data_IF_788810959229
#
_entry.id   IF_788810959229
#
_cell.length_a   1.000
_cell.length_b   1.000
_cell.length_c   1.000
_cell.angle_alpha   90.00
_cell.angle_beta   90.00
_cell.angle_gamma   90.00
#
_symmetry.space_group_name_H-M   'P 1'
#
loop_
_entity.id
_entity.type
_entity.pdbx_description
1 polymer ?
#
# COMPACT_ATOMS: atom_id res chain seq x y z
N UNK A 1 8.93 4.86 -3.88
CA UNK A 1 9.23 3.57 -3.36
C UNK A 1 8.17 3.14 -2.75
N UNK A 2 7.24 2.15 -2.26
CA UNK A 2 6.35 1.58 -1.42
C UNK A 2 6.86 1.55 0.02
N UNK A 3 7.96 1.52 0.61
CA UNK A 3 8.80 1.44 1.76
C UNK A 3 8.21 2.66 2.66
N UNK A 4 8.38 3.85 2.01
CA UNK A 4 7.97 4.76 2.74
C UNK A 4 6.86 5.04 3.16
N UNK A 5 5.25 4.15 2.44
CA UNK A 5 4.31 4.17 3.11
C UNK A 5 4.31 3.25 4.56
N UNK A 6 4.89 2.02 4.27
CA UNK A 6 5.29 1.45 5.19
C UNK A 6 6.03 1.66 6.37
N UNK A 7 7.03 2.39 6.66
CA UNK A 7 7.76 3.36 7.69
C UNK A 7 6.32 4.02 8.16
N UNK A 8 6.05 5.36 7.07
CA UNK A 8 5.16 6.73 8.03
C UNK A 8 4.00 5.63 8.62
N UNK A 9 3.15 4.63 8.00
CA UNK A 9 2.83 3.96 9.14
C UNK A 9 2.75 3.09 10.43
N UNK A 10 3.96 2.37 10.37
CA UNK A 10 4.90 2.30 11.87
C UNK A 10 5.23 3.70 12.39
N UNK A 11 5.80 4.58 12.29
CA UNK A 11 5.50 5.79 13.02
C UNK A 11 4.07 6.54 13.50
N UNK A 12 3.39 6.35 12.63
CA UNK A 12 2.11 6.36 13.57
C UNK A 12 0.87 5.47 14.21
N UNK A 13 1.97 4.05 14.22
CA UNK A 13 1.26 3.47 15.10
C UNK A 13 0.27 3.30 15.22
N UNK A 14 -0.72 3.22 14.48
CA UNK A 14 -2.68 3.08 14.40
C UNK A 14 -2.85 1.82 15.06
N UNK A 15 -3.85 2.10 16.08
CA UNK A 15 -4.51 0.76 17.23
C UNK A 15 -5.09 0.12 16.72
N UNK A 16 -5.21 -0.30 14.98
CA UNK A 16 -6.02 -1.20 14.37
C UNK A 16 -5.56 -1.42 13.00
N UNK A 17 -5.87 -2.09 11.92
CA UNK A 17 -5.73 -2.76 10.79
C UNK A 17 -5.82 -1.59 10.00
N UNK A 18 -4.70 -1.51 8.86
CA UNK A 18 -4.86 -0.42 8.02
C UNK A 18 -5.30 -0.96 6.48
N UNK A 19 -6.51 -0.07 5.39
CA UNK A 19 -6.53 -0.86 4.44
C UNK A 19 -5.82 0.25 3.74
N UNK A 20 -5.08 0.09 2.87
CA UNK A 20 -4.64 0.76 1.53
C UNK A 20 -5.22 0.34 0.28
N UNK A 21 -6.42 1.88 -0.11
CA UNK A 21 -7.19 1.50 -1.35
C UNK A 21 -6.14 2.42 -2.29
N UNK A 22 -6.02 1.93 -3.46
CA UNK A 22 -5.42 2.76 -4.47
C UNK A 22 -6.14 3.01 -5.96
N UNK A 23 -5.76 4.09 -6.05
CA UNK A 23 -7.15 4.66 -7.66
C UNK A 23 -6.65 3.85 -8.52
N UNK A 24 -7.04 3.31 -9.67
CA UNK A 24 -6.71 2.74 -10.96
C UNK A 24 -6.17 3.96 -11.99
N UNK A 25 -6.75 4.89 -12.25
CA UNK A 25 -6.29 6.14 -12.64
C UNK A 25 -5.24 7.18 -12.15
N UNK A 26 -4.57 6.78 -10.77
CA UNK A 26 -3.45 7.47 -10.12
C UNK A 26 -1.94 6.54 -10.49
N UNK A 27 -1.97 5.89 -11.65
CA UNK A 27 -0.74 4.84 -11.47
C UNK A 27 -1.21 5.34 -13.46
N UNK A 28 0.42 5.52 -13.82
CA UNK A 28 0.53 5.65 -15.60
C UNK A 28 0.87 4.46 -16.00
N UNK A 29 0.74 3.52 -15.39
CA UNK A 29 0.94 1.83 -15.64
C UNK A 29 1.01 0.82 -14.58
N UNK A 30 0.67 -0.73 -14.93
CA UNK A 30 0.63 -1.28 -14.18
C UNK A 30 1.69 -2.19 -13.31
N UNK A 31 2.71 -1.95 -13.58
CA UNK A 31 4.15 -1.69 -13.01
C UNK A 31 4.17 -1.50 -11.86
N UNK A 32 3.80 -0.34 -11.73
CA UNK A 32 4.10 0.64 -10.46
C UNK A 32 2.69 0.43 -9.31
N UNK A 33 1.72 0.35 -9.73
CA UNK A 33 0.68 -0.76 -8.96
C UNK A 33 0.61 -2.20 -8.20
N UNK A 34 1.41 -2.78 -9.27
CA UNK A 34 1.97 -4.45 -8.97
C UNK A 34 3.02 -4.59 -7.74
N UNK A 35 4.06 -3.20 -8.06
CA UNK A 35 5.13 -3.36 -7.04
C UNK A 35 4.59 -2.75 -5.92
N UNK A 36 3.81 -1.60 -5.57
CA UNK A 36 3.34 -1.07 -4.51
C UNK A 36 2.35 -2.45 -3.97
N UNK A 37 1.59 -3.24 -4.34
CA UNK A 37 0.88 -3.99 -4.26
C UNK A 37 0.95 -5.18 -3.44
N UNK A 38 2.39 -5.36 -4.23
CA UNK A 38 3.39 -6.45 -3.44
C UNK A 38 4.42 -6.35 -2.23
N UNK A 39 4.79 -5.10 -2.24
CA UNK A 39 5.57 -4.54 -1.21
C UNK A 39 4.65 -4.71 0.09
N UNK A 40 3.38 -3.77 0.10
CA UNK A 40 2.73 -3.70 1.41
C UNK A 40 1.91 -5.44 1.24
N UNK A 41 1.75 -6.12 1.02
CA UNK A 41 1.27 -7.62 1.05
C UNK A 41 2.10 -8.16 1.35
N UNK A 42 3.67 -8.27 1.20
CA UNK A 42 4.74 -8.40 2.30
C UNK A 42 4.92 -8.10 3.57
N UNK A 43 4.37 -7.12 3.59
CA UNK A 43 4.62 -6.14 5.12
C UNK A 43 3.36 -6.56 6.12
N UNK A 44 2.38 -7.55 5.91
CA UNK A 44 0.89 -7.81 6.27
C UNK A 44 -0.29 -7.08 6.38
N UNK A 45 0.02 -5.93 5.03
CA UNK A 45 -0.95 -4.95 4.90
C UNK A 45 -1.78 -5.68 3.98
N UNK A 46 -2.89 -6.79 4.64
CA UNK A 46 -3.67 -7.49 3.68
C UNK A 46 -4.56 -6.90 2.85
N UNK A 47 -5.09 -6.13 2.66
CA UNK A 47 -6.34 -5.40 2.40
C UNK A 47 -5.88 -4.01 1.10
N UNK A 48 -5.37 -4.33 -0.03
CA UNK A 48 -4.81 -3.63 -0.86
C UNK A 48 -6.31 -3.92 -1.63
N UNK A 49 -6.85 -2.79 -2.06
CA UNK A 49 -8.41 -3.05 -2.86
C UNK A 49 -7.89 -1.69 -4.22
N UNK A 50 -8.27 -1.97 -4.88
CA UNK A 50 -8.38 -1.20 -6.35
C UNK A 50 -9.47 -1.13 -6.50
N UNK A 51 -10.03 0.59 -6.86
CA UNK A 51 -10.85 1.43 -7.48
C UNK A 51 -10.87 1.47 -9.02
#
# INVERSE_FOLDING_TARGET
MALGIVEWHKQLAPAGESTAVFRDSAFAGDVAKTNLTAILQQHGRGNVRSL
#
